data_IF_059993491895
#
_entry.id   IF_059993491895
#
_cell.length_a   1.000
_cell.length_b   1.000
_cell.length_c   1.000
_cell.angle_alpha   90.00
_cell.angle_beta   90.00
_cell.angle_gamma   90.00
#
_symmetry.space_group_name_H-M   'P 1'
#
loop_
_entity.id
_entity.type
_entity.pdbx_description
1 polymer ?
#
# COMPACT_ATOMS: atom_id res chain seq x y z
N UNK A 1 12.10 -3.92 13.83
CA UNK A 1 10.90 -2.88 13.60
C UNK A 1 11.33 -1.16 13.60
N UNK A 2 10.88 -0.62 12.59
CA UNK A 2 11.06 0.33 12.10
C UNK A 2 10.20 1.31 13.19
N UNK A 3 10.96 1.70 14.08
CA UNK A 3 9.94 2.97 14.68
C UNK A 3 9.75 4.54 14.26
N UNK A 4 8.58 4.25 13.41
CA UNK A 4 8.17 4.72 13.15
C UNK A 4 7.24 6.16 13.11
N UNK A 5 8.30 7.48 13.70
CA UNK A 5 7.92 8.36 14.16
C UNK A 5 7.61 9.44 13.37
N UNK A 6 6.09 9.82 13.46
CA UNK A 6 5.64 10.87 12.93
C UNK A 6 5.98 12.19 13.15
N UNK A 7 6.76 12.20 14.27
CA UNK A 7 7.56 13.23 14.88
C UNK A 7 9.15 13.45 14.50
N UNK A 8 9.35 12.65 13.52
CA UNK A 8 10.99 12.91 13.08
C UNK A 8 10.10 13.55 11.53
N UNK A 9 8.91 13.86 11.26
CA UNK A 9 8.53 14.68 9.74
C UNK A 9 8.34 15.53 9.83
N UNK A 10 8.54 16.37 8.85
CA UNK A 10 8.46 18.03 8.46
C UNK A 10 7.30 18.24 8.51
N UNK A 11 7.45 19.35 9.07
CA UNK A 11 6.01 20.32 9.25
C UNK A 11 5.00 19.98 8.07
N UNK A 12 5.08 20.33 6.87
CA UNK A 12 4.44 20.37 5.77
C UNK A 12 4.01 18.76 5.22
N UNK A 13 4.95 17.50 5.58
CA UNK A 13 4.72 16.10 5.57
C UNK A 13 3.64 15.88 6.53
N UNK A 14 3.93 16.04 7.70
CA UNK A 14 3.19 16.23 9.29
C UNK A 14 1.49 16.50 8.86
N UNK A 15 1.54 17.97 8.05
CA UNK A 15 0.19 18.48 7.97
C UNK A 15 -0.63 17.25 7.17
N UNK A 16 -0.02 17.29 5.70
CA UNK A 16 -0.45 16.11 4.53
C UNK A 16 -0.80 14.95 5.38
N UNK A 17 0.11 14.21 6.02
CA UNK A 17 -0.26 12.88 6.63
C UNK A 17 -1.48 13.85 7.81
N UNK A 18 -1.38 14.17 8.80
CA UNK A 18 -2.54 13.99 9.44
C UNK A 18 -3.96 14.01 8.30
N UNK A 19 -3.93 15.27 8.01
CA UNK A 19 -5.42 15.36 6.71
C UNK A 19 -5.72 14.14 6.58
N UNK A 20 -4.66 13.31 5.53
CA UNK A 20 -5.27 11.63 5.45
C UNK A 20 -5.94 11.05 6.22
N UNK A 21 -4.91 11.15 7.49
CA UNK A 21 -5.79 10.15 8.71
C UNK A 21 -7.24 10.87 8.72
N UNK A 22 -7.39 12.21 8.89
CA UNK A 22 -8.55 12.65 9.19
C UNK A 22 -9.90 12.34 8.31
N UNK A 23 -9.14 12.50 6.61
CA UNK A 23 -10.20 11.89 5.80
C UNK A 23 -10.80 10.55 6.00
N UNK A 24 -9.87 9.40 6.48
CA UNK A 24 -10.17 7.84 6.49
C UNK A 24 -10.94 7.97 7.99
N UNK A 25 -10.85 9.01 8.89
CA UNK A 25 -11.15 8.82 9.98
C UNK A 25 -10.56 8.40 11.22
N UNK A 26 -9.64 8.26 10.73
CA UNK A 26 -8.50 7.69 12.27
C UNK A 26 -8.15 8.72 12.53
N UNK A 27 -7.86 8.76 14.32
CA UNK A 27 -7.15 9.94 14.99
C UNK A 27 -5.81 9.27 15.29
N UNK A 28 -5.66 7.34 15.30
CA UNK A 28 -4.04 7.41 15.80
C UNK A 28 -3.26 7.01 14.04
N UNK A 29 -2.00 6.79 14.39
CA UNK A 29 -0.66 6.86 13.31
C UNK A 29 -1.21 5.02 13.18
N UNK A 30 -1.54 4.31 11.76
CA UNK A 30 -1.85 2.94 11.60
C UNK A 30 -0.57 2.36 11.99
N UNK A 31 0.42 2.55 11.78
CA UNK A 31 2.05 1.84 12.77
C UNK A 31 1.91 1.64 13.70
N UNK A 32 0.97 2.30 14.62
CA UNK A 32 1.04 1.99 16.51
C UNK A 32 -0.08 1.13 16.50
N UNK A 33 -1.24 0.53 15.63
CA UNK A 33 -2.01 -0.29 15.94
C UNK A 33 -1.22 -1.40 16.24
N UNK A 34 -1.62 -2.30 17.25
CA UNK A 34 -1.26 -3.32 17.60
C UNK A 34 -1.38 -4.67 16.73
N UNK A 35 -0.45 -5.54 16.67
CA UNK A 35 -0.47 -6.21 15.85
C UNK A 35 -1.33 -7.31 15.08
N UNK A 36 -2.20 -7.72 16.45
CA UNK A 36 -3.22 -8.56 16.22
C UNK A 36 -4.58 -7.84 15.53
N UNK A 37 -4.75 -6.63 15.55
CA UNK A 37 -5.14 -6.12 14.62
C UNK A 37 -5.76 -6.26 13.00
N UNK A 38 -4.37 -6.65 12.44
CA UNK A 38 -4.07 -7.01 11.12
C UNK A 38 -4.78 -8.34 11.01
N UNK A 39 -5.74 -8.32 9.64
CA UNK A 39 -5.88 -9.90 9.40
C UNK A 39 -5.01 -9.98 7.57
N UNK A 40 -5.21 -11.13 7.27
CA UNK A 40 -4.91 -11.92 6.28
C UNK A 40 -5.91 -12.56 5.86
N UNK A 41 -6.49 -12.01 4.90
CA UNK A 41 -7.59 -12.63 4.30
C UNK A 41 -8.03 -12.02 3.04
N UNK A 42 -7.39 -12.01 2.11
CA UNK A 42 -7.68 -11.54 0.65
C UNK A 42 -9.20 -11.40 0.40
N UNK A 43 -10.13 -12.15 0.56
CA UNK A 43 -11.45 -11.89 0.39
C UNK A 43 -12.53 -10.96 0.93
N UNK A 44 -11.46 -10.28 1.90
CA UNK A 44 -12.06 -8.86 2.56
C UNK A 44 -11.35 -7.59 1.91
N UNK A 45 -10.43 -7.70 1.10
CA UNK A 45 -10.09 -6.74 0.35
C UNK A 45 -10.94 -5.86 -0.25
N UNK A 46 -10.69 -4.98 -0.66
CA UNK A 46 -11.97 -3.95 -1.44
C UNK A 46 -11.85 -4.58 -3.15
N UNK A 47 -12.76 -4.55 -3.63
CA UNK A 47 -13.29 -5.16 -4.82
C UNK A 47 -12.21 -3.85 -5.64
N UNK A 48 -11.78 -4.75 -6.87
CA UNK A 48 -11.05 -3.74 -7.49
C UNK A 48 -11.00 -4.11 -9.39
N UNK A 49 -11.32 -3.28 -9.90
CA UNK A 49 -11.79 -4.00 -11.58
C UNK A 49 -10.68 -3.39 -12.03
N UNK A 50 -10.23 -4.13 -13.31
CA UNK A 50 -8.92 -3.60 -14.12
C UNK A 50 -9.11 -2.03 -14.80
N UNK A 51 -9.89 -2.00 -15.10
CA UNK A 51 -10.60 -0.48 -15.47
C UNK A 51 -9.98 0.26 -14.56
N UNK A 52 -10.68 0.39 -13.17
CA UNK A 52 -10.08 1.75 -12.15
C UNK A 52 -8.72 1.46 -12.18
N UNK A 53 -7.83 0.48 -11.60
CA UNK A 53 -6.32 0.52 -11.77
C UNK A 53 -5.75 1.06 -13.25
N UNK A 54 -6.52 0.49 -14.42
CA UNK A 54 -5.64 1.29 -15.74
C UNK A 54 -6.02 2.56 -15.34
N UNK A 55 -7.30 3.32 -15.48
CA UNK A 55 -7.83 4.94 -15.10
C UNK A 55 -6.78 5.48 -13.87
N UNK A 56 -6.90 4.60 -12.51
CA UNK A 56 -5.93 5.29 -11.78
C UNK A 56 -4.19 5.38 -12.30
N UNK A 57 -3.57 4.11 -12.94
CA UNK A 57 -2.27 4.35 -12.90
C UNK A 57 -1.93 5.04 -14.39
N UNK A 58 -3.60 5.20 -15.35
CA UNK A 58 -2.43 5.93 -16.37
C UNK A 58 -3.74 7.12 -16.78
N UNK A 59 -4.48 7.46 -16.03
CA UNK A 59 -5.19 8.60 -16.53
C UNK A 59 -5.11 9.54 -15.36
N UNK A 60 -5.13 9.78 -14.13
CA UNK A 60 -5.23 10.26 -13.33
C UNK A 60 -4.95 9.60 -11.68
N UNK A 61 -3.52 9.71 -11.45
CA UNK A 61 -2.35 10.32 -11.57
C UNK A 61 -1.55 10.15 -12.61
N UNK A 62 -1.76 9.19 -13.46
CA UNK A 62 -0.96 9.31 -14.64
C UNK A 62 0.34 8.70 -14.66
N UNK A 63 0.87 8.02 -13.42
CA UNK A 63 2.30 7.85 -13.12
C UNK A 63 2.90 6.66 -14.02
N UNK A 64 1.97 6.17 -15.03
CA UNK A 64 2.61 5.29 -15.85
C UNK A 64 2.09 5.83 -17.08
N UNK A 65 3.19 5.17 -18.47
CA UNK A 65 2.48 4.99 -19.52
C UNK A 65 1.63 4.18 -20.30
N UNK A 66 0.74 4.13 -21.37
CA UNK A 66 -0.09 3.05 -22.01
C UNK A 66 1.13 2.14 -22.37
N UNK A 67 2.20 1.96 -23.03
CA UNK A 67 3.18 1.18 -23.38
C UNK A 67 3.51 0.63 -21.98
N UNK A 68 3.41 1.15 -20.93
CA UNK A 68 4.02 0.56 -19.58
C UNK A 68 3.10 -0.33 -19.48
N UNK A 69 2.04 -0.02 -19.42
CA UNK A 69 0.83 -0.83 -18.80
C UNK A 69 0.47 -1.95 -19.61
N UNK A 70 1.22 -2.04 -21.00
CA UNK A 70 0.55 -3.24 -21.97
C UNK A 70 1.76 -4.09 -21.93
N UNK A 71 3.10 -3.28 -21.05
CA UNK A 71 4.04 -4.23 -20.80
C UNK A 71 3.88 -4.22 -18.93
N UNK A 72 3.02 -4.60 -18.55
CA UNK A 72 2.78 -4.63 -17.21
C UNK A 72 3.99 -5.73 -16.46
N UNK A 73 4.68 -7.11 -17.37
CA UNK A 73 4.90 -7.68 -16.43
C UNK A 73 6.37 -7.03 -16.73
N UNK A 74 7.38 -6.38 -17.44
CA UNK A 74 8.21 -5.39 -17.01
C UNK A 74 8.31 -4.46 -15.68
N UNK A 75 7.33 -4.17 -15.15
CA UNK A 75 6.96 -3.16 -14.31
C UNK A 75 7.31 -3.69 -12.59
N UNK A 76 8.45 -2.61 -12.40
CA UNK A 76 8.90 -3.07 -10.91
C UNK A 76 8.18 -3.38 -10.36
N UNK A 77 7.22 -3.29 -9.53
CA UNK A 77 6.02 -3.92 -8.86
C UNK A 77 5.78 -5.38 -9.30
N UNK A 78 5.46 -5.41 -10.35
CA UNK A 78 5.28 -6.93 -10.76
C UNK A 78 6.29 -7.85 -10.21
N UNK A 79 7.49 -7.58 -10.98
CA UNK A 79 9.16 -8.69 -10.33
C UNK A 79 8.98 -8.30 -8.75
N UNK A 80 8.39 -7.34 -8.30
CA UNK A 80 8.94 -7.21 -6.72
C UNK A 80 7.41 -8.57 -6.07
N UNK A 81 6.52 -8.30 -6.62
CA UNK A 81 5.60 -9.31 -6.28
C UNK A 81 6.08 -10.98 -6.76
N UNK A 82 6.47 -11.12 -7.89
CA UNK A 82 6.93 -12.16 -8.02
C UNK A 82 8.12 -13.11 -7.57
N UNK A 83 9.02 -12.30 -7.64
CA UNK A 83 10.44 -12.42 -6.80
C UNK A 83 10.06 -12.85 -5.17
N UNK A 84 8.71 -12.49 -4.61
CA UNK A 84 8.51 -12.67 -3.59
C UNK A 84 9.04 -11.57 -2.56
N UNK A 85 9.30 -10.81 -2.81
CA UNK A 85 10.04 -9.39 -2.09
C UNK A 85 8.43 -8.97 -1.53
N UNK A 86 7.32 -8.75 -2.07
CA UNK A 86 6.15 -8.53 -1.22
C UNK A 86 5.89 -9.84 -0.97
N UNK A 87 5.44 -9.99 0.39
CA UNK A 87 4.95 -11.36 0.99
C UNK A 87 3.68 -11.35 1.79
N UNK A 88 2.95 -11.57 2.72
CA UNK A 88 1.93 -11.23 3.23
C UNK A 88 1.68 -9.68 3.60
N UNK A 89 0.38 -10.04 3.16
CA UNK A 89 -0.37 -8.46 2.49
C UNK A 89 -1.70 -8.61 3.98
N UNK A 90 -1.68 -7.88 4.95
CA UNK A 90 -2.64 -7.95 5.90
C UNK A 90 -3.01 -6.10 5.82
N UNK A 91 -4.80 -6.28 6.10
CA UNK A 91 -5.52 -5.66 6.15
C UNK A 91 -5.94 -4.93 7.27
N UNK A 92 -6.41 -4.12 7.64
CA UNK A 92 -7.41 -3.34 9.12
C UNK A 92 -8.50 -2.57 8.30
N UNK A 93 -9.66 -3.30 8.62
CA UNK A 93 -11.30 -2.61 8.84
C UNK A 93 -11.15 -1.06 9.26
N UNK A 94 -11.25 -0.08 8.72
CA UNK A 94 -11.50 1.26 9.70
C UNK A 94 -13.19 1.42 10.45
N UNK A 95 -13.50 0.87 11.63
CA UNK A 95 -14.68 0.63 11.94
C UNK A 95 -15.63 2.01 11.61
N UNK A 96 -16.62 1.79 11.62
CA UNK A 96 -17.74 2.86 11.10
C UNK A 96 -17.37 3.71 9.43
N UNK A 97 -16.56 2.92 8.99
CA UNK A 97 -16.05 3.95 7.21
C UNK A 97 -15.93 2.97 6.12
N UNK A 98 -15.98 3.29 5.16
CA UNK A 98 -15.51 2.66 4.17
C UNK A 98 -14.18 1.82 3.60
N UNK A 99 -13.25 2.51 4.08
CA UNK A 99 -11.91 2.55 3.89
C UNK A 99 -11.12 1.55 4.68
N UNK A 100 -10.28 0.82 4.08
CA UNK A 100 -9.87 -0.19 4.44
C UNK A 100 -7.96 0.42 4.42
N UNK A 101 -7.34 -0.36 5.29
CA UNK A 101 -5.76 0.22 5.25
C UNK A 101 -5.25 -1.34 4.83
N UNK A 102 -4.45 -1.04 3.94
CA UNK A 102 -2.99 -2.31 3.96
C UNK A 102 -2.01 -2.30 4.16
N UNK A 103 -1.19 -3.09 4.35
CA UNK A 103 0.29 -2.98 4.75
C UNK A 103 0.59 -4.53 4.43
N UNK A 104 1.97 -4.52 4.12
CA UNK A 104 3.06 -5.66 3.32
C UNK A 104 4.22 -5.97 4.14
N UNK A 105 3.97 -6.93 4.11
CA UNK A 105 5.49 -7.17 5.15
C UNK A 105 6.61 -7.73 3.37
N UNK A 106 7.65 -6.87 3.51
CA UNK A 106 8.78 -6.66 2.62
C UNK A 106 9.75 -7.55 3.31
N UNK A 107 10.52 -8.15 2.31
CA UNK A 107 12.02 -8.31 2.30
C UNK A 107 13.00 -6.86 2.77
N UNK A 108 14.27 -7.48 3.30
CA UNK A 108 14.86 -6.23 3.24
C UNK A 108 15.96 -6.09 1.71
N UNK A 109 15.84 -7.19 1.18
CA UNK A 109 15.93 -7.55 -0.27
C UNK A 109 15.66 -8.01 -1.32
N UNK A 110 15.58 -7.94 -2.26
CA UNK A 110 14.96 -8.64 -3.40
C UNK A 110 15.51 -10.12 -3.71
N UNK A 111 15.15 -11.17 -3.57
CA UNK A 111 16.12 -12.42 -3.96
C UNK A 111 16.28 -12.65 -5.12
N UNK A 112 17.76 -12.30 -5.34
CA UNK A 112 18.46 -12.86 -6.66
C UNK A 112 18.40 -14.41 -6.79
N UNK A 113 17.58 -14.64 -8.03
CA UNK A 113 17.45 -16.11 -8.37
C UNK A 113 18.31 -16.42 -8.68
N UNK A 114 19.78 -17.01 -8.25
CA UNK A 114 20.56 -17.69 -9.22
C UNK A 114 20.15 -18.81 -9.79
N UNK A 115 20.90 -18.83 -11.68
CA UNK A 115 20.40 -19.21 -12.49
C UNK A 115 20.24 -20.97 -11.90
#
# INVERSE_FOLDING_TARGET
>A
MASYNVDKLNAEVKKRYKGKLEMIGMIKCPYMLPGDVWANDPTKWPALEYPEVYSYLIETPGVFTKEAMNNRKSLEAHNQFRSGWVRTIFHYDIPATKFVIMKANVNPSQRLNEP
#
